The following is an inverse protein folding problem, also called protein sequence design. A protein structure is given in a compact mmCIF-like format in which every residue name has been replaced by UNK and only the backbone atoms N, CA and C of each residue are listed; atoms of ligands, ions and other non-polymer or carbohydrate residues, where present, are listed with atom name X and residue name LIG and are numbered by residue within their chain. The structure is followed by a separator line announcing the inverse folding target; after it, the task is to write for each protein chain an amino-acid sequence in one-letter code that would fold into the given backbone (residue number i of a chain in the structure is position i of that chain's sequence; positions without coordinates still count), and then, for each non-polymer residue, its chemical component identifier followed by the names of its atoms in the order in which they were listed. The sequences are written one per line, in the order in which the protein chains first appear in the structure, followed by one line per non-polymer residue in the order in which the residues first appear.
data_IF_205405820418
#
_entry.id   IF_205405820418
#
_cell.length_a   1.000
_cell.length_b   1.000
_cell.length_c   1.000
_cell.angle_alpha   90.00
_cell.angle_beta   90.00
_cell.angle_gamma   90.00
#
_symmetry.space_group_name_H-M   'P 1'
#
loop_
_entity.id
_entity.type
_entity.pdbx_description
1 polymer ?
#
# COMPACT_ATOMS: atom_id res chain seq x y z
N UNK A 1 16.63 -31.57 -3.50
CA UNK A 1 16.86 -30.50 -4.07
C UNK A 1 16.08 -29.43 -4.19
N UNK A 2 16.66 -28.44 -3.20
CA UNK A 2 15.91 -27.58 -2.81
C UNK A 2 16.73 -26.52 -2.92
N UNK A 3 17.11 -25.55 -3.57
CA UNK A 3 17.55 -24.38 -3.97
C UNK A 3 17.21 -23.78 -4.75
N UNK A 4 16.50 -23.42 -4.99
CA UNK A 4 15.93 -22.02 -6.23
C UNK A 4 14.89 -21.08 -6.12
N UNK A 5 14.38 -20.70 -4.51
CA UNK A 5 13.86 -20.13 -4.19
C UNK A 5 14.56 -19.19 -3.70
N UNK A 6 15.49 -19.18 -3.12
CA UNK A 6 16.12 -17.96 -2.44
C UNK A 6 16.93 -16.75 -3.05
N UNK A 7 16.90 -16.92 -4.19
CA UNK A 7 17.75 -15.66 -5.01
C UNK A 7 16.85 -15.11 -5.84
N UNK A 8 15.39 -14.86 -6.09
CA UNK A 8 14.48 -14.52 -6.55
C UNK A 8 14.13 -12.71 -5.75
N UNK A 9 14.66 -13.00 -4.49
CA UNK A 9 14.38 -11.87 -3.36
C UNK A 9 15.36 -10.64 -3.30
N UNK A 10 16.17 -10.82 -4.06
CA UNK A 10 17.42 -9.91 -3.74
C UNK A 10 17.88 -8.49 -4.98
N UNK A 11 17.27 -8.49 -6.11
CA UNK A 11 17.28 -7.47 -6.87
C UNK A 11 15.93 -6.87 -6.60
N UNK A 12 15.18 -5.39 -6.76
CA UNK A 12 16.04 -4.83 -6.19
C UNK A 12 15.40 -3.57 -4.79
N UNK A 13 15.65 -3.28 -4.09
CA UNK A 13 15.45 -2.40 -3.02
C UNK A 13 16.45 -1.38 -2.81
N UNK A 14 16.61 -1.04 -4.12
CA UNK A 14 17.32 0.04 -4.49
C UNK A 14 16.72 1.21 -4.79
N UNK A 15 16.56 2.28 -4.09
CA UNK A 15 15.79 3.45 -3.48
C UNK A 15 15.78 4.08 -5.37
N UNK A 16 13.90 4.05 -5.75
CA UNK A 16 13.92 4.57 -6.82
C UNK A 16 12.31 5.25 -6.17
N UNK A 17 12.40 5.83 -5.31
CA UNK A 17 11.18 6.63 -5.10
C UNK A 17 10.68 7.87 -5.95
N UNK A 18 11.55 8.28 -6.97
CA UNK A 18 11.14 9.48 -7.06
C UNK A 18 10.77 9.11 -9.04
N UNK A 19 10.26 8.07 -9.12
CA UNK A 19 9.74 8.31 -10.28
C UNK A 19 8.19 7.16 -10.64
N UNK A 20 7.80 6.94 -10.10
CA UNK A 20 6.54 6.32 -9.94
C UNK A 20 5.31 7.34 -9.76
N UNK A 21 5.38 7.68 -11.43
CA UNK A 21 4.01 9.12 -11.79
C UNK A 21 2.91 8.26 -11.59
N UNK A 22 2.49 8.43 -10.12
CA UNK A 22 1.25 8.43 -9.60
C UNK A 22 -0.13 8.55 -10.60
N UNK A 23 -1.00 7.89 -10.57
CA UNK A 23 -2.18 8.57 -11.12
C UNK A 23 -2.54 9.78 -10.45
N UNK A 24 -2.80 10.71 -11.39
CA UNK A 24 -3.27 12.38 -10.49
C UNK A 24 -4.43 11.89 -9.11
N UNK A 25 -4.66 11.29 -9.21
CA UNK A 25 -5.46 11.34 -7.84
C UNK A 25 -4.85 10.53 -6.78
N UNK A 26 -3.62 9.83 -7.18
CA UNK A 26 -3.02 9.77 -5.77
C UNK A 26 -1.93 10.64 -5.39
N UNK A 27 -1.29 10.94 -6.92
CA UNK A 27 -0.34 12.61 -6.13
C UNK A 27 -1.29 13.50 -5.17
N UNK A 28 -2.88 13.43 -5.70
CA UNK A 28 -3.42 15.15 -4.52
C UNK A 28 -3.62 14.11 -3.44
N UNK A 29 -3.73 12.77 -3.10
CA UNK A 29 -4.16 11.83 -1.56
C UNK A 29 -2.97 12.29 -0.72
N UNK A 30 -1.81 12.21 -1.60
CA UNK A 30 -0.08 11.79 -0.79
C UNK A 30 0.34 13.22 -0.68
N UNK A 31 -0.05 14.38 -1.30
CA UNK A 31 -0.15 16.15 -0.80
C UNK A 31 -1.12 16.36 0.48
N UNK A 32 -2.57 15.45 0.49
CA UNK A 32 -3.01 15.31 1.55
C UNK A 32 -2.62 14.81 2.70
N UNK A 33 -2.21 14.00 2.85
CA UNK A 33 -1.84 12.91 3.43
C UNK A 33 -0.49 13.49 4.20
N UNK A 34 0.40 13.93 3.46
CA UNK A 34 1.60 14.64 3.83
C UNK A 34 1.28 16.18 4.55
N UNK A 35 -0.16 16.51 4.14
CA UNK A 35 -0.64 17.67 5.33
C UNK A 35 -1.26 17.52 6.77
N UNK A 36 -1.52 16.37 6.39
CA UNK A 36 -1.95 15.65 8.03
C UNK A 36 -1.25 15.04 9.10
N UNK A 37 0.63 14.88 8.10
CA UNK A 37 1.82 14.58 8.82
C UNK A 37 2.25 16.22 9.52
N UNK A 38 1.90 17.19 8.52
CA UNK A 38 2.48 18.39 9.21
C UNK A 38 1.46 18.96 10.22
N UNK A 39 0.26 18.38 10.42
CA UNK A 39 -0.65 18.95 11.44
C UNK A 39 -0.67 18.20 12.64
N UNK A 40 -0.27 16.62 12.20
CA UNK A 40 0.41 15.60 13.56
C UNK A 40 1.32 16.41 13.75
N UNK A 41 2.33 17.27 13.50
CA UNK A 41 3.47 17.37 14.53
C UNK A 41 3.62 18.60 15.33
N UNK A 42 2.13 19.74 15.14
CA UNK A 42 1.84 21.11 15.15
C UNK A 42 1.10 20.59 16.59
N UNK A 43 0.36 19.53 16.87
CA UNK A 43 -0.76 19.11 17.77
C UNK A 43 -0.24 18.25 18.66
N UNK A 44 0.10 18.09 20.18
CA UNK A 44 0.76 17.07 20.71
C UNK A 44 1.01 15.70 20.17
N UNK A 45 2.27 15.35 20.39
CA UNK A 45 2.47 13.85 19.93
C UNK A 45 1.85 13.19 20.11
N UNK A 46 0.73 13.35 21.18
CA UNK A 46 -0.21 11.84 21.35
C UNK A 46 -1.70 12.03 20.55
N UNK A 47 -1.87 13.63 20.37
CA UNK A 47 -2.74 13.56 19.54
C UNK A 47 -3.08 13.11 18.15
N UNK A 48 -1.42 13.41 17.76
CA UNK A 48 -0.75 13.27 16.26
C UNK A 48 -1.07 11.40 16.13
N UNK A 49 -0.33 10.39 16.79
CA UNK A 49 -0.56 9.16 17.05
C UNK A 49 -1.60 8.93 16.62
N UNK A 50 -3.01 9.55 17.75
CA UNK A 50 -4.53 9.06 17.28
C UNK A 50 -4.71 9.01 16.63
N UNK A 51 -4.92 10.31 15.24
CA UNK A 51 -5.10 10.57 14.15
C UNK A 51 -4.40 9.74 12.75
N UNK A 52 -3.65 9.00 13.07
CA UNK A 52 -2.83 8.11 11.79
C UNK A 52 -3.47 6.73 12.29
N UNK A 53 -3.57 6.67 13.30
CA UNK A 53 -4.10 5.25 14.11
C UNK A 53 -6.13 5.12 13.54
N UNK A 54 -6.81 6.24 13.49
CA UNK A 54 -8.05 6.43 13.31
C UNK A 54 -8.28 6.50 11.26
N UNK A 55 -7.14 7.12 10.97
CA UNK A 55 -7.12 6.98 9.43
C UNK A 55 -6.87 5.35 9.21
N UNK A 56 -5.77 4.44 9.84
CA UNK A 56 -5.18 3.33 9.47
C UNK A 56 -6.82 2.15 9.49
N UNK A 57 -7.56 2.56 10.85
CA UNK A 57 -9.04 1.88 11.02
C UNK A 57 -9.89 2.58 9.55
N UNK A 58 -9.95 3.61 8.87
CA UNK A 58 -10.94 3.70 7.76
C UNK A 58 -10.34 2.96 6.51
N UNK A 59 -8.62 3.39 6.48
CA UNK A 59 -8.07 2.48 5.63
C UNK A 59 -8.57 0.76 5.52
N UNK A 60 -8.69 0.32 6.98
CA UNK A 60 -9.36 -1.04 6.45
C UNK A 60 -10.37 -1.33 5.61
N UNK A 61 -11.50 -0.79 6.70
CA UNK A 61 -12.90 -0.47 5.69
C UNK A 61 -12.97 -0.17 4.29
N UNK A 62 -11.88 0.90 4.26
CA UNK A 62 -11.50 0.88 2.76
C UNK A 62 -11.19 -0.02 1.64
N UNK A 63 -9.91 -0.85 2.34
CA UNK A 63 -9.78 -2.08 1.94
C UNK A 63 -11.07 -3.26 1.51
N UNK A 64 -12.25 -3.32 2.01
CA UNK A 64 -12.83 -4.25 1.92
C UNK A 64 -13.30 -3.97 0.38
N UNK A 65 -13.30 -2.71 0.22
CA UNK A 65 -14.17 -2.70 -1.64
C UNK A 65 -13.18 -2.53 -2.40
N UNK A 66 -13.41 -2.75 -3.48
CA UNK A 66 -12.24 -2.68 -4.71
C UNK A 66 -12.23 -0.97 -5.43
N UNK A 67 -13.14 -0.58 -5.24
CA UNK A 67 -13.41 0.82 -5.59
C UNK A 67 -12.39 1.84 -4.78
N UNK A 68 -12.23 1.11 -3.32
CA UNK A 68 -11.78 1.78 -2.26
C UNK A 68 -10.08 1.52 -1.73
N UNK A 69 -9.92 0.22 -2.76
CA UNK A 69 -8.78 -0.34 -1.92
C UNK A 69 -7.34 0.26 -2.37
N UNK A 70 -7.29 0.79 -3.55
CA UNK A 70 -6.61 1.52 -3.88
C UNK A 70 -5.83 2.63 -2.86
N UNK A 71 -6.91 3.41 -2.31
CA UNK A 71 -6.23 4.79 -1.83
C UNK A 71 -6.18 4.11 -0.19
N UNK A 72 -6.93 2.28 0.14
CA UNK A 72 -6.23 2.09 1.53
C UNK A 72 -5.06 2.15 1.77
N UNK A 73 -4.68 1.31 0.20
CA UNK A 73 -3.13 0.44 0.08
C UNK A 73 -2.23 1.72 0.21
N UNK A 74 -3.08 2.69 -0.11
CA UNK A 74 -1.87 4.11 -0.33
C UNK A 74 -1.91 4.76 1.07
N UNK A 75 -2.60 4.94 1.81
CA UNK A 75 -2.62 5.45 3.51
C UNK A 75 -2.08 4.16 4.16
N UNK A 76 -1.80 3.22 3.65
CA UNK A 76 -0.83 2.05 4.55
C UNK A 76 0.40 1.98 4.34
N UNK A 77 0.32 2.04 2.95
CA UNK A 77 2.18 2.49 2.36
C UNK A 77 2.58 3.33 3.01
N UNK A 78 2.07 4.70 3.13
CA UNK A 78 1.99 6.03 3.44
C UNK A 78 2.54 6.00 5.24
N UNK A 79 1.92 5.05 5.74
CA UNK A 79 2.13 4.86 7.13
C UNK A 79 3.30 3.69 7.18
N UNK A 80 3.77 2.95 6.73
CA UNK A 80 4.59 1.90 6.58
C UNK A 80 5.83 2.56 6.26
N UNK A 81 5.86 3.69 5.39
CA UNK A 81 7.27 4.54 4.78
C UNK A 81 7.57 5.55 5.80
N UNK A 82 6.78 5.91 7.06
CA UNK A 82 7.24 7.33 7.55
C UNK A 82 7.66 6.92 9.07
N UNK A 83 7.01 5.83 9.44
CA UNK A 83 7.48 5.16 10.66
C UNK A 83 8.23 3.67 10.57
N UNK A 84 9.26 3.89 11.68
CA UNK A 84 10.75 3.15 12.23
C UNK A 84 9.60 1.55 12.49
N UNK A 85 10.09 0.45 11.76
CA UNK A 85 9.20 -0.81 12.64
C UNK A 85 9.15 -0.83 14.19
N UNK A 86 10.30 -0.76 15.01
CA UNK A 86 10.30 -0.30 15.97
C UNK A 86 8.93 0.50 16.47
N UNK A 87 9.13 1.74 16.20
CA UNK A 87 7.88 2.96 16.51
C UNK A 87 6.64 2.60 16.11
N UNK A 88 5.96 1.87 15.10
CA UNK A 88 4.88 0.88 15.17
C UNK A 88 4.35 -0.13 15.66
N UNK A 89 5.33 -0.85 16.27
CA UNK A 89 5.25 -2.21 17.10
C UNK A 89 5.03 -1.60 18.80
N UNK A 90 5.34 -0.08 18.47
CA UNK A 90 4.94 0.60 20.14
C UNK A 90 3.49 1.16 19.99
N UNK A 91 2.86 0.89 18.71
CA UNK A 91 1.53 1.34 18.59
C UNK A 91 0.46 0.30 18.96
N UNK A 92 -1.08 0.90 19.97
CA UNK A 92 -1.73 -0.05 20.17
C UNK A 92 -1.95 -0.91 19.11
N UNK A 93 -2.18 -2.27 19.12
CA UNK A 93 -3.36 -2.92 18.11
C UNK A 93 -2.67 -3.15 17.07
N UNK A 94 -1.55 -2.44 16.85
CA UNK A 94 -1.01 -2.03 15.11
C UNK A 94 -1.07 -3.43 14.82
N UNK A 95 -0.09 -4.18 15.60
CA UNK A 95 -0.21 -6.28 14.19
C UNK A 95 -1.85 -6.54 14.49
N UNK A 96 -2.85 -6.10 15.30
CA UNK A 96 -3.76 -7.03 14.53
C UNK A 96 -4.22 -5.89 13.58
N UNK A 97 -4.15 -4.70 13.31
CA UNK A 97 -4.18 -3.55 12.69
C UNK A 97 -4.05 -4.59 11.04
N UNK A 98 -2.85 -4.65 11.02
CA UNK A 98 -1.71 -5.46 9.89
C UNK A 98 -2.89 -6.74 9.52
N UNK A 99 -3.07 -7.80 10.97
CA UNK A 99 -3.81 -8.51 10.37
C UNK A 99 -5.11 -8.70 9.64
N UNK A 100 -5.54 -7.51 9.69
CA UNK A 100 -6.81 -7.39 8.92
C UNK A 100 -6.92 -6.55 7.89
N UNK A 101 -5.91 -6.01 6.96
CA UNK A 101 -5.64 -5.77 5.65
C UNK A 101 -5.31 -7.50 5.28
N UNK A 102 -4.23 -8.23 5.02
CA UNK A 102 -4.11 -9.50 4.95
C UNK A 102 -4.64 -9.73 3.92
N UNK A 103 -5.83 -10.45 4.47
CA UNK A 103 -6.74 -11.25 3.39
C UNK A 103 -7.85 -10.14 1.93
N UNK A 104 -7.67 -8.82 2.55
CA UNK A 104 -8.33 -8.55 1.42
C UNK A 104 -6.79 -7.67 0.37
N UNK A 105 -5.84 -7.46 0.97
CA UNK A 105 -4.52 -6.93 0.03
C UNK A 105 -3.95 -8.28 -0.91
N UNK A 106 -4.54 -9.35 -0.08
CA UNK A 106 -4.29 -10.68 -0.81
C UNK A 106 -5.11 -10.74 -2.02
N UNK A 107 -6.56 -10.91 -1.67
CA UNK A 107 -7.56 -10.71 -2.82
C UNK A 107 -7.16 -10.16 -3.49
N UNK A 108 -7.17 -8.56 -3.56
CA UNK A 108 -7.15 -7.40 -4.26
C UNK A 108 -5.89 -8.06 -5.66
N UNK A 109 -4.43 -8.47 -5.11
CA UNK A 109 -3.22 -8.91 -5.33
C UNK A 109 -3.43 -9.80 -6.24
N UNK A 110 -3.92 -11.07 -5.92
CA UNK A 110 -4.60 -11.96 -6.84
C UNK A 110 -5.46 -11.75 -8.25
N UNK A 111 -6.29 -10.50 -8.10
CA UNK A 111 -7.44 -9.91 -9.08
C UNK A 111 -6.09 -9.10 -9.90
N UNK A 112 -5.49 -8.38 -9.71
CA UNK A 112 -4.44 -8.18 -10.63
C UNK A 112 -3.46 -8.81 -11.10
N UNK A 113 -2.91 -9.79 -10.59
CA UNK A 113 -2.76 -10.89 -11.70
C UNK A 113 -3.30 -11.90 -12.41
N UNK A 114 -4.66 -11.85 -12.01
CA UNK A 114 -5.55 -12.71 -13.10
C UNK A 114 -6.09 -11.37 -14.43
N UNK A 115 -5.63 -10.12 -14.16
CA UNK A 115 -6.05 -9.39 -14.99
C UNK A 115 -5.13 -9.09 -16.23
N UNK A 116 -3.60 -9.10 -15.54
CA UNK A 116 -2.39 -9.27 -16.37
C UNK A 116 -2.27 -10.09 -17.09
N UNK A 117 -2.88 -11.44 -16.60
CA UNK A 117 -2.88 -12.92 -17.39
C UNK A 117 -3.67 -12.74 -18.85
N UNK A 118 -5.18 -11.93 -18.65
CA UNK A 118 -6.12 -11.61 -19.47
C UNK A 118 -5.82 -10.91 -20.33
N UNK A 119 -4.58 -9.57 -19.96
CA UNK A 119 -3.81 -8.39 -20.65
C UNK A 119 -2.98 -9.39 -21.52
N UNK A 120 -2.26 -10.07 -21.14
CA UNK A 120 -1.22 -10.99 -22.14
C UNK A 120 -2.30 -12.03 -23.27
N UNK A 121 -2.98 -12.38 -22.72
CA UNK A 121 -3.85 -12.99 -24.12
C UNK A 121 -4.27 -11.96 -25.31
N UNK A 122 -4.83 -10.85 -24.91
CA UNK A 122 -5.48 -10.09 -25.21
C UNK A 122 -4.28 -9.74 -26.17
N UNK A 123 -3.03 -9.19 -26.07
CA UNK A 123 -1.98 -9.23 -26.42
C UNK A 123 -1.88 -9.82 -27.64
N UNK A 124 -1.64 -11.13 -27.41
CA UNK A 124 -1.27 -12.27 -28.30
C UNK A 124 -2.01 -12.04 -29.27
N UNK A 125 -3.59 -11.72 -29.15
CA UNK A 125 -4.81 -11.99 -30.26
C UNK A 125 -4.73 -10.65 -31.02
N UNK A 126 -4.37 -9.44 -30.71
CA UNK A 126 -3.64 -8.01 -31.22
C UNK A 126 -2.82 -8.42 -32.37
N UNK A 127 -1.28 -9.20 -31.95
CA UNK A 127 -0.56 -9.32 -32.57
C UNK A 127 -0.61 -10.69 -34.00
N UNK A 128 -1.94 -11.30 -33.60
CA UNK A 128 -2.00 -11.91 -34.84
C UNK A 128 -3.36 -11.39 -35.79
N UNK A 129 -4.35 -10.62 -35.47
CA UNK A 129 -5.01 -9.88 -36.26
C UNK A 129 -4.76 -9.05 -36.83
N UNK A 130 -3.50 -8.15 -36.23
CA UNK A 130 -2.73 -6.88 -36.65
C UNK A 130 -1.77 -7.34 -38.19
#
# INVERSE_FOLDING_TARGET
QELLTQDLVKEDFEDNHQNMKYPTQAANLLSILDGFVNKCHSEGAEDSLSLCQRLLSYAINWNTRTRTSMISQFVLNWILTRWTPEELLEWPNFSHVLQSFIPYTTRHYERICRLEEQLAILNYIAELTG
#
